data_IF_276106053387
#
_entry.id   IF_276106053387
#
_cell.length_a   1.000
_cell.length_b   1.000
_cell.length_c   1.000
_cell.angle_alpha   90.00
_cell.angle_beta   90.00
_cell.angle_gamma   90.00
#
_symmetry.space_group_name_H-M   'P 1'
#
loop_
_entity.id
_entity.type
_entity.pdbx_description
1 polymer ?
#
# COMPACT_ATOMS: atom_id res chain seq x y z
N UNK A 1 -30.32 -24.82 -73.38
CA UNK A 1 -30.56 -24.51 -71.98
C UNK A 1 -29.08 -24.16 -71.51
N UNK A 2 -28.99 -23.15 -71.05
CA UNK A 2 -27.45 -23.23 -70.69
C UNK A 2 -27.73 -22.85 -68.89
N UNK A 3 -27.77 -23.67 -68.29
CA UNK A 3 -27.34 -23.72 -66.64
C UNK A 3 -25.93 -23.22 -66.09
N UNK A 4 -25.64 -21.66 -65.86
CA UNK A 4 -24.76 -20.84 -64.93
C UNK A 4 -24.73 -21.47 -63.95
N UNK A 5 -23.93 -22.25 -63.08
CA UNK A 5 -23.59 -22.37 -61.76
C UNK A 5 -22.89 -21.29 -61.35
N UNK A 6 -23.37 -20.71 -59.63
CA UNK A 6 -22.98 -19.79 -59.06
C UNK A 6 -22.59 -20.34 -58.18
N UNK A 7 -21.04 -19.95 -58.26
CA UNK A 7 -19.94 -20.15 -56.69
C UNK A 7 -20.35 -19.06 -56.06
N UNK A 8 -20.81 -18.89 -55.01
CA UNK A 8 -20.85 -18.59 -53.91
C UNK A 8 -19.74 -18.55 -53.30
N UNK A 9 -18.84 -17.98 -52.89
CA UNK A 9 -17.22 -18.03 -51.91
C UNK A 9 -17.40 -17.40 -50.99
N UNK A 10 -17.77 -18.22 -49.62
CA UNK A 10 -17.51 -17.46 -48.39
C UNK A 10 -16.42 -17.57 -47.82
N UNK A 11 -15.86 -16.08 -47.90
CA UNK A 11 -15.16 -15.54 -46.70
C UNK A 11 -15.54 -15.90 -44.95
N UNK A 12 -14.57 -16.73 -44.93
CA UNK A 12 -14.08 -17.19 -43.10
C UNK A 12 -13.45 -15.79 -42.79
N UNK A 13 -13.73 -14.88 -41.88
CA UNK A 13 -12.98 -14.49 -41.52
C UNK A 13 -12.27 -14.84 -40.38
N UNK A 14 -11.08 -15.22 -40.12
CA UNK A 14 -10.40 -15.97 -39.33
C UNK A 14 -10.41 -14.87 -37.69
N UNK A 15 -11.04 -14.49 -36.63
CA UNK A 15 -10.60 -13.94 -35.94
C UNK A 15 -9.66 -14.27 -34.97
N UNK A 16 -8.41 -14.28 -35.19
CA UNK A 16 -7.30 -14.21 -34.26
C UNK A 16 -7.39 -14.16 -33.43
N UNK A 17 -8.08 -14.80 -31.91
CA UNK A 17 -8.12 -14.66 -30.55
C UNK A 17 -6.61 -14.89 -30.23
N UNK A 18 -6.12 -13.76 -29.87
CA UNK A 18 -4.39 -13.83 -29.15
C UNK A 18 -4.85 -14.42 -27.99
N UNK A 19 -4.26 -15.17 -27.32
CA UNK A 19 -4.97 -15.88 -25.34
C UNK A 19 -4.12 -14.53 -25.39
N UNK A 20 -5.09 -13.53 -24.75
CA UNK A 20 -4.98 -12.80 -23.27
C UNK A 20 -4.18 -13.63 -22.34
N UNK A 21 -3.09 -13.74 -22.15
CA UNK A 21 -1.75 -14.77 -21.25
C UNK A 21 -2.70 -14.03 -19.95
N UNK A 22 -2.73 -14.80 -19.15
CA UNK A 22 -3.62 -14.94 -18.15
C UNK A 22 -2.51 -14.64 -17.52
N UNK A 23 -2.40 -12.82 -16.54
CA UNK A 23 -1.99 -12.54 -15.67
C UNK A 23 -1.74 -12.88 -14.36
N UNK A 24 -1.10 -13.70 -13.65
CA UNK A 24 -0.24 -13.92 -12.56
C UNK A 24 -0.91 -13.34 -11.55
N UNK A 25 -1.86 -13.74 -10.77
CA UNK A 25 -2.32 -12.99 -9.70
C UNK A 25 -1.64 -12.70 -8.05
N UNK A 26 -0.47 -14.13 -8.33
CA UNK A 26 0.65 -14.16 -7.25
C UNK A 26 1.20 -12.82 -7.60
N UNK A 27 2.00 -11.58 -6.42
CA UNK A 27 2.47 -10.92 -6.29
C UNK A 27 3.90 -11.67 -6.14
N UNK A 28 5.08 -10.98 -7.24
CA UNK A 28 6.00 -11.42 -6.82
C UNK A 28 7.10 -10.50 -6.53
N UNK A 29 7.68 -10.17 -5.42
CA UNK A 29 8.24 -9.41 -4.42
C UNK A 29 9.79 -8.96 -5.41
N UNK A 30 9.92 -7.92 -5.26
CA UNK A 30 11.44 -7.42 -6.04
C UNK A 30 12.54 -7.96 -5.45
N UNK A 31 12.52 -7.86 -3.93
CA UNK A 31 13.94 -8.72 -2.74
C UNK A 31 13.08 -9.61 -2.26
N UNK A 32 14.16 -10.65 -1.58
CA UNK A 32 13.81 -11.14 -0.11
C UNK A 32 13.88 -10.47 1.17
N UNK A 33 13.44 -10.80 2.12
CA UNK A 33 13.32 -10.37 3.54
C UNK A 33 14.87 -9.67 3.91
N UNK A 34 15.73 -10.82 3.61
CA UNK A 34 17.11 -10.68 3.63
C UNK A 34 17.74 -9.41 2.91
N UNK A 35 17.01 -8.98 1.73
CA UNK A 35 18.18 -8.15 0.76
C UNK A 35 17.60 -6.91 1.26
N UNK A 36 16.76 -7.01 2.11
CA UNK A 36 15.98 -5.81 2.35
C UNK A 36 17.26 -5.10 3.93
N UNK A 37 16.90 -3.96 3.74
CA UNK A 37 17.86 -3.20 4.57
C UNK A 37 17.57 -3.33 5.91
N UNK A 38 18.43 -3.75 6.75
CA UNK A 38 18.23 -4.15 8.27
C UNK A 38 18.22 -3.07 9.02
N UNK A 39 16.73 -2.61 9.69
CA UNK A 39 16.50 -1.71 10.42
C UNK A 39 16.83 -1.38 11.86
N UNK A 40 17.10 -2.92 12.11
CA UNK A 40 17.46 -2.79 13.74
C UNK A 40 19.30 -2.09 14.08
N UNK A 41 19.94 -2.04 12.87
CA UNK A 41 21.20 -1.34 12.52
C UNK A 41 20.79 0.46 13.06
N UNK A 42 19.39 0.49 12.38
CA UNK A 42 19.33 1.94 13.27
C UNK A 42 18.56 2.82 14.35
N UNK A 43 19.16 4.15 14.49
CA UNK A 43 18.58 4.65 15.45
C UNK A 43 16.98 4.46 15.71
N UNK A 44 16.39 3.77 15.05
CA UNK A 44 14.77 4.01 14.54
C UNK A 44 14.43 3.03 16.07
N UNK A 45 14.34 3.04 17.10
CA UNK A 45 13.81 2.01 18.03
C UNK A 45 12.36 2.93 18.84
N UNK A 46 11.33 2.03 19.31
CA UNK A 46 10.41 2.38 19.88
C UNK A 46 10.58 3.47 21.46
N UNK A 47 9.67 4.64 21.59
CA UNK A 47 10.47 5.29 22.53
C UNK A 47 10.36 4.77 23.77
N UNK A 48 11.07 5.03 24.80
CA UNK A 48 11.09 4.42 26.05
C UNK A 48 9.82 4.87 27.20
N UNK A 49 8.99 4.13 27.83
CA UNK A 49 8.04 4.48 28.25
C UNK A 49 8.10 5.96 29.21
N UNK A 50 9.15 5.99 29.53
CA UNK A 50 9.05 7.35 30.88
C UNK A 50 9.99 8.63 29.63
N UNK A 51 9.65 8.63 28.54
CA UNK A 51 10.36 9.26 27.49
C UNK A 51 8.70 10.66 27.34
N UNK A 52 9.53 11.79 26.94
CA UNK A 52 8.67 12.92 26.38
C UNK A 52 8.09 12.10 25.38
N UNK A 53 8.57 11.52 24.30
CA UNK A 53 8.43 10.49 23.16
C UNK A 53 7.10 10.26 23.26
N UNK A 54 6.91 9.13 24.26
CA UNK A 54 6.16 8.14 24.60
C UNK A 54 4.85 9.15 25.51
N UNK A 55 5.05 10.20 26.29
CA UNK A 55 3.99 11.42 26.05
C UNK A 55 3.27 11.71 25.15
N UNK A 56 4.05 11.99 24.25
CA UNK A 56 3.56 12.54 22.88
C UNK A 56 2.80 11.64 22.12
N UNK A 57 2.82 10.18 22.04
CA UNK A 57 2.30 8.77 21.77
C UNK A 57 1.23 8.98 22.35
N UNK A 58 0.86 9.15 23.94
CA UNK A 58 -0.64 9.09 24.33
C UNK A 58 -1.13 10.50 24.44
N UNK A 59 -1.04 11.44 24.04
CA UNK A 59 -1.84 12.35 23.62
C UNK A 59 -1.84 11.86 22.09
N UNK A 60 -1.21 11.92 21.39
CA UNK A 60 -2.12 11.20 20.16
C UNK A 60 -2.92 10.54 20.18
N UNK A 61 -3.03 9.48 20.98
CA UNK A 61 -4.28 7.98 21.26
C UNK A 61 -5.24 8.81 21.91
N UNK A 62 -5.09 9.69 22.65
CA UNK A 62 -6.26 10.47 23.28
C UNK A 62 -7.19 11.16 22.46
N UNK A 63 -6.23 11.80 21.58
CA UNK A 63 -6.91 12.88 20.09
C UNK A 63 -7.39 11.67 19.76
N UNK A 64 -6.30 10.28 19.06
CA UNK A 64 -7.33 9.64 18.01
C UNK A 64 -8.41 8.73 18.67
N UNK A 65 -8.73 8.72 19.87
CA UNK A 65 -10.01 8.37 20.44
C UNK A 65 -11.23 9.27 20.57
N UNK A 66 -10.97 10.61 20.42
CA UNK A 66 -11.93 11.70 20.74
C UNK A 66 -12.54 12.14 19.27
N UNK A 67 -11.93 11.16 18.24
CA UNK A 67 -12.29 11.75 16.44
C UNK A 67 -13.23 10.91 15.71
N UNK A 68 -12.97 8.97 16.93
CA UNK A 68 -14.08 8.14 16.21
C UNK A 68 -15.08 8.33 15.87
N UNK A 69 -16.06 9.08 16.57
CA UNK A 69 -17.60 8.93 15.92
C UNK A 69 -17.48 10.42 14.80
N UNK A 70 -16.30 10.64 14.60
CA UNK A 70 -16.53 11.45 13.11
C UNK A 70 -16.55 10.62 11.39
N UNK A 71 -16.26 11.76 10.79
CA UNK A 71 -16.14 10.99 9.48
C UNK A 71 -14.57 11.01 9.50
N UNK A 72 -13.71 11.09 10.08
CA UNK A 72 -12.19 11.34 9.64
C UNK A 72 -11.96 9.69 11.01
N UNK A 73 -13.06 9.19 11.86
CA UNK A 73 -12.86 7.88 12.39
C UNK A 73 -13.00 6.86 11.68
N UNK A 74 -14.69 7.27 10.42
CA UNK A 74 -15.13 6.16 9.38
C UNK A 74 -14.21 6.15 8.64
N UNK A 75 -13.12 7.18 8.11
CA UNK A 75 -12.29 6.76 6.80
C UNK A 75 -11.07 5.63 8.16
N UNK A 76 -10.85 6.42 8.95
CA UNK A 76 -9.92 5.21 9.90
C UNK A 76 -10.48 3.82 9.54
N UNK A 77 -11.67 3.98 10.50
CA UNK A 77 -12.20 1.96 9.77
C UNK A 77 -12.10 1.65 8.85
N UNK A 78 -12.48 2.60 7.43
CA UNK A 78 -12.21 1.77 6.11
C UNK A 78 -10.66 1.24 6.16
N UNK A 79 -9.52 2.44 6.56
CA UNK A 79 -8.34 2.32 6.30
C UNK A 79 -7.90 0.93 6.86
N UNK A 80 -8.65 0.28 8.47
CA UNK A 80 -7.76 -0.50 9.09
C UNK A 80 -8.35 -1.80 7.75
N UNK A 81 -8.47 -2.21 6.93
CA UNK A 81 -8.59 -3.33 6.36
C UNK A 81 -7.36 -3.49 5.36
N UNK A 82 -6.61 -4.63 5.26
CA UNK A 82 -5.01 -4.82 5.12
C UNK A 82 -5.14 -5.19 3.51
N UNK A 83 -3.85 -4.53 2.77
CA UNK A 83 -4.10 -5.28 1.17
C UNK A 83 -4.25 -4.50 0.23
N UNK A 84 -3.98 -5.32 -0.86
CA UNK A 84 -3.18 -3.94 -2.38
C UNK A 84 -5.15 -3.56 -2.76
N UNK A 85 -6.20 -3.89 -2.64
CA UNK A 85 -7.37 -3.93 -3.09
C UNK A 85 -7.87 -2.38 -1.87
N UNK A 86 -7.70 -2.88 -0.96
CA UNK A 86 -8.03 -1.36 -0.01
C UNK A 86 -7.14 -0.44 -0.26
N UNK A 87 -5.76 -0.38 -0.80
CA UNK A 87 -4.85 0.37 -1.55
C UNK A 87 -5.50 1.26 -2.54
N UNK A 88 -5.82 0.21 -3.72
CA UNK A 88 -6.23 0.57 -4.74
C UNK A 88 -7.78 1.17 -5.00
N UNK A 89 -8.51 1.09 -3.91
CA UNK A 89 -9.77 1.63 -3.48
C UNK A 89 -9.29 3.28 -2.73
N UNK A 90 -9.18 3.46 -1.72
CA UNK A 90 -8.91 4.22 -0.78
C UNK A 90 -7.80 5.73 -2.04
N UNK A 91 -6.75 4.94 -2.59
CA UNK A 91 -5.70 5.94 -3.58
C UNK A 91 -6.65 6.29 -5.21
N UNK A 92 -7.40 5.62 -5.53
CA UNK A 92 -7.84 5.98 -6.51
C UNK A 92 -8.54 7.38 -7.12
N UNK A 93 -9.29 7.68 -6.35
CA UNK A 93 -9.65 9.42 -5.91
C UNK A 93 -8.22 10.14 -6.13
N UNK A 94 -7.73 10.49 -5.17
CA UNK A 94 -5.93 11.07 -4.94
C UNK A 94 -5.31 11.01 -6.18
N UNK A 95 -4.92 9.85 -6.72
CA UNK A 95 -4.18 9.46 -8.05
C UNK A 95 -5.00 9.80 -9.12
N UNK A 96 -6.52 10.05 -8.94
CA UNK A 96 -7.47 10.97 -10.39
C UNK A 96 -7.15 9.70 -11.50
N UNK A 97 -7.56 8.55 -10.60
CA UNK A 97 -7.62 7.25 -11.87
C UNK A 97 -7.65 6.17 -11.08
N UNK A 98 -9.05 5.23 -11.23
CA UNK A 98 -9.24 3.89 -11.00
C UNK A 98 -7.87 3.31 -11.39
N UNK A 99 -7.23 2.34 -10.09
CA UNK A 99 -6.07 1.47 -9.79
C UNK A 99 -6.88 0.07 -9.46
N UNK A 100 -6.60 -0.82 -11.56
CA UNK A 100 -7.30 -1.69 -11.28
C UNK A 100 -6.89 -2.85 -12.10
N UNK A 101 -6.92 -4.24 -11.92
CA UNK A 101 -6.40 -5.52 -13.02
C UNK A 101 -6.96 -5.30 -14.23
N UNK A 102 -7.77 -4.57 -14.42
CA UNK A 102 -8.69 -4.49 -15.90
C UNK A 102 -8.27 -3.08 -16.16
N UNK A 103 -8.44 -2.07 -15.52
CA UNK A 103 -7.97 -0.74 -16.30
C UNK A 103 -7.07 -0.30 -16.47
N UNK A 104 -5.67 -0.47 -15.43
CA UNK A 104 -4.59 -0.10 -15.19
C UNK A 104 -3.88 -1.63 -15.09
N UNK A 105 -3.17 -2.42 -15.73
CA UNK A 105 -2.89 -3.57 -15.56
C UNK A 105 -1.71 -3.42 -15.29
N UNK A 106 -0.74 -2.65 -15.68
CA UNK A 106 0.66 -2.27 -15.14
C UNK A 106 1.30 -1.28 -13.42
N UNK A 107 0.16 -0.43 -13.68
CA UNK A 107 -0.07 0.05 -12.33
C UNK A 107 -0.31 -0.40 -11.02
N UNK A 108 -1.88 -1.64 -11.41
CA UNK A 108 -1.92 -2.93 -10.44
C UNK A 108 -0.37 -3.52 -10.27
N UNK A 109 0.10 -3.89 -11.25
CA UNK A 109 0.91 -5.43 -10.94
C UNK A 109 2.42 -4.34 -10.71
N UNK A 110 2.66 -3.31 -10.66
CA UNK A 110 3.79 -2.39 -10.11
C UNK A 110 3.04 -2.74 -8.47
N UNK A 111 2.27 -2.06 -7.96
CA UNK A 111 1.51 -2.28 -6.39
C UNK A 111 1.56 -3.36 -5.99
N UNK A 112 1.13 -4.67 -6.58
CA UNK A 112 1.05 -6.21 -6.36
C UNK A 112 2.28 -6.36 -5.69
N UNK A 113 3.55 -6.57 -6.86
CA UNK A 113 4.81 -6.98 -6.25
C UNK A 113 5.27 -5.93 -5.39
N UNK A 114 5.37 -4.48 -5.78
CA UNK A 114 6.48 -3.30 -4.76
C UNK A 114 5.78 -3.13 -3.15
N UNK A 115 4.17 -3.88 -2.88
CA UNK A 115 4.04 -3.07 -1.30
C UNK A 115 4.05 -4.30 -0.42
N UNK A 116 4.16 -5.59 -0.86
CA UNK A 116 4.82 -6.69 -0.12
C UNK A 116 5.93 -6.61 0.20
N UNK A 117 7.17 -6.49 -0.61
CA UNK A 117 8.74 -6.00 -0.69
C UNK A 117 8.72 -5.13 0.03
N UNK A 118 7.83 -3.58 0.38
CA UNK A 118 8.34 -2.69 1.11
C UNK A 118 7.41 -3.12 2.40
N UNK A 119 6.47 -3.99 2.56
CA UNK A 119 6.86 -4.53 3.93
C UNK A 119 6.99 -5.42 4.92
N UNK A 120 8.19 -6.06 3.90
CA UNK A 120 9.19 -7.04 4.59
C UNK A 120 10.35 -5.89 5.51
N UNK A 121 10.23 -4.78 5.39
CA UNK A 121 11.31 -4.05 5.71
C UNK A 121 10.69 -4.08 7.64
N UNK A 122 9.01 -4.22 7.96
CA UNK A 122 9.01 -4.41 9.42
C UNK A 122 9.31 -5.51 10.05
N UNK A 123 9.46 -6.81 9.58
CA UNK A 123 8.93 -7.58 10.04
C UNK A 123 10.12 -8.15 11.07
N UNK A 124 11.72 -7.87 10.92
CA UNK A 124 12.46 -8.03 11.74
C UNK A 124 12.22 -6.88 12.88
N UNK A 125 12.24 -6.13 12.63
CA UNK A 125 11.85 -4.76 14.33
C UNK A 125 10.63 -4.87 14.95
N UNK A 126 9.22 -5.72 14.22
CA UNK A 126 8.01 -6.15 14.84
C UNK A 126 8.40 -7.30 15.45
N UNK A 127 9.30 -8.51 15.36
CA UNK A 127 9.72 -9.44 15.95
C UNK A 127 11.03 -9.27 17.03
N UNK A 128 11.73 -8.23 16.79
CA UNK A 128 12.47 -7.53 18.46
C UNK A 128 12.25 -6.71 19.04
N UNK A 129 11.08 -6.04 18.44
CA UNK A 129 11.06 -5.18 19.96
C UNK A 129 9.71 -5.38 20.53
N UNK A 130 8.61 -6.45 20.19
CA UNK A 130 7.10 -7.10 20.33
C UNK A 130 6.49 -6.24 21.17
N UNK A 131 6.60 -4.61 20.67
CA UNK A 131 6.04 -3.25 21.38
C UNK A 131 4.41 -3.91 21.73
N UNK A 132 3.99 -3.57 22.77
CA UNK A 132 2.48 -4.04 22.85
C UNK A 132 1.85 -2.21 22.10
N UNK A 133 0.64 -2.82 21.81
CA UNK A 133 -0.38 -2.17 21.24
C UNK A 133 -1.19 -1.14 22.12
N UNK A 134 -1.89 0.50 22.11
CA UNK A 134 -2.67 0.91 22.54
C UNK A 134 -3.68 0.10 22.77
N UNK A 135 -4.13 -0.81 22.40
CA UNK A 135 -5.23 -1.08 22.95
C UNK A 135 -5.05 -2.65 23.81
N UNK A 136 -4.00 -2.98 23.94
CA UNK A 136 -3.39 -4.14 24.72
C UNK A 136 -3.09 -3.53 25.74
N UNK A 137 -2.60 -1.84 25.93
CA UNK A 137 -1.78 -1.39 26.99
C UNK A 137 -3.20 -0.87 28.02
N UNK A 138 -3.79 -0.34 27.23
CA UNK A 138 -5.05 0.14 27.90
C UNK A 138 -6.19 -1.06 28.21
N UNK A 139 -6.23 -1.88 27.83
CA UNK A 139 -7.51 -3.00 27.64
C UNK A 139 -8.71 -2.44 27.06
N UNK A 140 -8.47 -1.56 26.18
CA UNK A 140 -9.92 -1.41 25.61
C UNK A 140 -9.58 -1.77 24.05
N UNK A 141 -10.89 -2.32 23.55
CA UNK A 141 -10.88 -2.74 22.34
C UNK A 141 -10.34 -1.42 21.34
N UNK A 142 -9.63 -1.98 20.16
CA UNK A 142 -9.50 -0.83 18.86
C UNK A 142 -11.05 -0.16 18.36
N UNK A 143 -11.02 0.65 17.42
CA UNK A 143 -12.08 1.36 16.75
C UNK A 143 -12.76 -0.19 15.44
N UNK A 144 -11.66 -1.03 15.76
CA UNK A 144 -11.89 -2.62 14.71
C UNK A 144 -11.60 -3.43 15.26
N UNK A 145 -12.63 -3.90 16.24
CA UNK A 145 -12.45 -5.29 17.42
C UNK A 145 -11.89 -6.16 17.16
N UNK A 146 -12.38 -6.71 15.73
CA UNK A 146 -12.06 -8.33 15.16
C UNK A 146 -10.52 -8.68 14.50
N UNK A 147 -9.88 -7.04 14.48
CA UNK A 147 -8.74 -7.11 13.55
C UNK A 147 -7.73 -7.30 15.54
N UNK A 148 -7.97 -6.87 16.85
CA UNK A 148 -7.23 -7.12 17.90
C UNK A 148 -6.66 -8.42 18.11
N UNK A 149 -7.10 -9.50 18.24
CA UNK A 149 -6.99 -11.12 18.88
C UNK A 149 -5.23 -11.16 17.42
N UNK A 150 -5.44 -11.35 16.00
CA UNK A 150 -4.61 -11.34 15.18
C UNK A 150 -2.92 -10.68 15.48
N UNK A 151 -3.73 -9.19 15.57
CA UNK A 151 -2.57 -8.11 15.63
C UNK A 151 -1.27 -8.20 16.84
N UNK A 152 -2.25 -8.67 17.87
CA UNK A 152 -2.05 -8.65 19.68
C UNK A 152 -0.46 -9.67 19.43
N UNK A 153 -0.49 -10.76 18.04
CA UNK A 153 0.59 -11.91 18.36
C UNK A 153 1.47 -11.48 17.21
N UNK A 154 1.52 -9.74 17.16
CA UNK A 154 3.53 -9.32 16.77
C UNK A 154 3.00 -7.85 17.27
N UNK A 155 4.52 -7.60 17.27
CA UNK A 155 5.08 -6.68 17.72
C UNK A 155 3.89 -4.68 17.17
N UNK A 156 4.23 -3.80 17.78
CA UNK A 156 3.53 -2.55 17.16
C UNK A 156 4.30 -1.87 16.38
N UNK A 157 5.78 -1.47 16.39
CA UNK A 157 6.91 -1.48 16.18
C UNK A 157 7.36 -2.08 14.58
N UNK A 158 7.89 -1.29 13.39
CA UNK A 158 6.93 0.10 13.27
C UNK A 158 5.44 -0.58 12.62
N UNK A 159 4.67 0.66 12.27
CA UNK A 159 3.00 0.24 11.67
C UNK A 159 3.36 -0.57 10.15
N UNK A 160 3.29 -1.36 9.95
CA UNK A 160 2.82 -1.97 8.76
C UNK A 160 2.09 -1.61 7.61
N UNK A 161 0.82 -1.27 7.93
CA UNK A 161 -0.18 -0.72 7.36
C UNK A 161 0.43 1.03 6.71
N UNK A 162 0.87 1.48 7.87
CA UNK A 162 1.46 2.70 7.43
C UNK A 162 2.79 2.98 6.16
N UNK A 163 3.73 1.67 6.45
CA UNK A 163 4.46 1.50 5.57
C UNK A 163 4.14 1.34 4.36
N UNK A 164 2.53 0.36 4.05
CA UNK A 164 2.23 0.34 2.59
C UNK A 164 1.45 0.91 2.38
N UNK A 165 0.69 1.96 2.96
CA UNK A 165 -0.02 3.80 2.28
C UNK A 165 1.16 4.45 2.10
N UNK A 166 2.05 4.47 2.70
CA UNK A 166 3.14 5.89 2.05
C UNK A 166 4.05 5.06 1.29
N UNK A 167 4.02 3.51 0.89
CA UNK A 167 5.42 3.05 0.27
C UNK A 167 3.78 3.42 -1.38
N UNK A 168 2.61 2.96 -1.02
CA UNK A 168 1.50 3.29 -2.23
C UNK A 168 1.75 4.85 -2.98
N UNK A 169 1.73 5.58 -1.67
CA UNK A 169 2.01 7.28 -2.13
C UNK A 169 2.91 7.70 -2.68
N UNK A 170 4.21 7.27 -2.59
CA UNK A 170 5.41 7.47 -3.01
C UNK A 170 5.37 6.74 -4.21
N UNK A 171 5.12 5.40 -4.72
CA UNK A 171 4.97 5.00 -6.36
C UNK A 171 3.62 5.87 -7.35
N UNK A 172 2.90 6.13 -6.42
CA UNK A 172 1.88 6.67 -7.47
C UNK A 172 1.73 8.07 -7.44
N UNK A 173 2.57 8.98 -6.93
CA UNK A 173 3.45 10.21 -6.95
C UNK A 173 4.38 10.06 -7.73
N UNK A 174 5.08 9.70 -8.09
CA UNK A 174 6.29 8.99 -8.95
C UNK A 174 5.31 9.36 -10.48
N UNK A 175 4.62 7.96 -10.46
CA UNK A 175 3.33 8.06 -12.02
C UNK A 175 2.95 9.17 -12.36
N UNK A 176 2.03 9.75 -11.08
CA UNK A 176 1.27 11.15 -11.33
C UNK A 176 1.82 12.21 -10.58
N UNK A 177 2.78 12.97 -11.06
CA UNK A 177 3.62 13.79 -10.25
C UNK A 177 2.86 15.39 -10.34
N UNK A 178 1.59 15.79 -11.06
CA UNK A 178 0.77 16.30 -10.84
C UNK A 178 -0.23 16.39 -9.94
N UNK A 179 -0.17 15.28 -9.36
CA UNK A 179 -1.43 15.02 -8.14
C UNK A 179 -0.66 14.46 -6.82
N UNK A 180 0.92 14.75 -6.98
CA UNK A 180 1.59 14.07 -5.88
C UNK A 180 1.16 14.58 -4.35
N UNK A 181 0.85 16.23 -4.16
CA UNK A 181 0.68 16.84 -3.16
C UNK A 181 -0.61 16.24 -2.75
N UNK A 182 -1.81 15.70 -3.01
CA UNK A 182 -3.18 14.77 -2.95
C UNK A 182 -2.93 13.54 -2.43
N UNK A 183 -2.08 13.04 -3.37
CA UNK A 183 -1.27 11.73 -3.34
C UNK A 183 -0.52 10.97 -2.13
N UNK A 184 0.14 12.15 -1.78
CA UNK A 184 0.93 12.20 -0.38
C UNK A 184 0.35 12.29 0.74
N UNK A 185 -0.73 13.66 0.91
CA UNK A 185 -1.56 13.86 1.51
C UNK A 185 -2.73 12.39 2.79
N UNK A 186 -3.06 11.91 0.79
CA UNK A 186 -3.49 10.64 1.42
C UNK A 186 -2.80 9.82 2.18
N UNK A 187 -1.44 9.26 1.28
CA UNK A 187 -0.47 8.33 2.68
C UNK A 187 -0.53 8.53 3.54
N UNK A 188 -0.61 10.08 4.03
CA UNK A 188 -0.08 10.48 5.52
C UNK A 188 -1.62 10.31 6.48
N UNK A 189 -2.20 10.59 5.92
CA UNK A 189 -3.65 10.35 6.33
C UNK A 189 -4.18 8.98 6.37
N UNK A 190 -3.63 7.72 6.01
CA UNK A 190 -3.47 6.75 5.86
C UNK A 190 -2.92 5.80 6.84
N UNK A 191 -1.62 6.07 7.37
CA UNK A 191 -0.45 6.34 8.22
C UNK A 191 -1.26 6.99 9.60
N UNK A 192 -1.80 7.70 10.09
CA UNK A 192 -3.12 8.26 11.01
C UNK A 192 -4.12 7.81 11.30
N UNK A 193 -4.45 7.22 10.46
CA UNK A 193 -5.47 6.32 10.17
C UNK A 193 -5.14 5.36 11.59
N UNK A 194 -4.61 4.65 11.48
CA UNK A 194 -3.71 3.94 12.83
C UNK A 194 -3.45 4.05 13.98
N UNK A 195 -3.60 5.20 14.44
CA UNK A 195 -3.70 5.83 15.86
C UNK A 195 -4.51 6.21 16.20
N UNK A 196 -5.98 6.50 15.02
CA UNK A 196 -7.18 6.76 15.67
C UNK A 196 -8.18 5.56 15.58
N UNK A 197 -7.70 4.85 14.97
CA UNK A 197 -8.09 2.67 15.36
C UNK A 197 -7.42 2.83 16.39
N UNK A 198 -6.44 2.98 16.82
CA UNK A 198 -5.65 2.20 18.23
C UNK A 198 -5.12 1.23 18.47
N UNK A 199 -4.52 1.11 16.94
CA UNK A 199 -3.72 -0.27 16.27
C UNK A 199 -2.41 -0.16 17.06
N UNK A 200 -1.85 1.72 16.48
CA UNK A 200 -0.66 1.94 16.66
C UNK A 200 -0.51 2.86 17.74
N UNK A 201 0.67 3.29 17.90
CA UNK A 201 1.03 4.60 18.41
C UNK A 201 1.69 5.52 17.44
N UNK A 202 1.88 6.92 17.53
CA UNK A 202 2.11 7.69 16.70
C UNK A 202 3.41 7.71 16.12
N UNK A 203 4.55 6.63 17.37
CA UNK A 203 5.90 6.99 16.60
C UNK A 203 5.84 5.61 16.28
N UNK A 204 4.94 4.27 16.13
CA UNK A 204 5.00 3.77 15.42
C UNK A 204 4.60 3.47 13.57
N UNK A 205 3.64 5.02 13.96
CA UNK A 205 3.58 5.62 12.55
C UNK A 205 5.19 6.53 12.04
N UNK A 206 5.36 7.20 12.56
CA UNK A 206 6.55 7.84 12.22
C UNK A 206 7.37 7.10 11.53
N UNK A 207 7.78 6.35 12.33
CA UNK A 207 9.06 4.84 11.92
C UNK A 207 8.34 4.18 10.51
N UNK A 208 7.10 3.91 10.33
CA UNK A 208 6.25 3.71 9.06
C UNK A 208 6.52 4.36 8.19
N UNK A 209 6.13 5.25 8.08
CA UNK A 209 7.02 6.88 7.25
C UNK A 209 8.34 6.58 6.65
N UNK A 210 8.90 6.47 7.64
CA UNK A 210 10.73 6.82 7.31
C UNK A 210 11.12 5.30 6.77
N UNK A 211 10.84 3.96 7.31
CA UNK A 211 10.75 2.65 6.98
C UNK A 211 10.42 2.37 5.43
N UNK A 212 8.87 2.49 4.98
CA UNK A 212 8.49 2.52 3.69
C UNK A 212 9.73 3.44 2.57
N UNK A 213 9.86 4.95 3.43
CA UNK A 213 11.00 5.07 2.07
C UNK A 213 12.36 5.28 1.91
N UNK A 214 13.40 4.61 2.54
CA UNK A 214 13.62 3.33 3.05
C UNK A 214 13.54 2.27 1.63
N UNK A 215 12.41 1.68 1.86
CA UNK A 215 12.26 0.75 0.95
C UNK A 215 11.50 0.85 -0.21
N UNK A 216 11.54 2.21 -0.62
CA UNK A 216 11.47 2.76 -1.76
C UNK A 216 12.30 3.08 -2.50
N UNK A 217 13.58 3.64 -1.75
CA UNK A 217 15.32 3.91 -2.11
C UNK A 217 15.28 2.57 -2.34
N UNK A 218 15.35 1.47 -1.70
CA UNK A 218 15.57 0.23 -2.16
C UNK A 218 14.93 -0.36 -3.37
N UNK A 219 13.64 -0.34 -3.49
CA UNK A 219 13.14 -0.62 -5.01
C UNK A 219 14.24 0.34 -6.06
N UNK A 220 14.79 1.05 -6.14
CA UNK A 220 15.03 1.48 -7.65
C UNK A 220 16.43 1.14 -7.73
N UNK A 221 16.74 0.11 -6.91
CA UNK A 221 18.04 -0.46 -6.95
C UNK A 221 18.13 -1.69 -7.63
N UNK A 222 16.91 -2.21 -8.15
CA UNK A 222 16.00 -3.45 -9.19
C UNK A 222 15.92 -2.83 -10.24
N UNK A 223 16.62 -3.29 -11.44
CA UNK A 223 16.12 -3.33 -12.89
C UNK A 223 14.43 -3.88 -13.01
N UNK A 224 14.22 -4.54 -12.70
CA UNK A 224 12.69 -5.57 -12.90
C UNK A 224 12.08 -4.29 -12.10
N UNK A 225 12.04 -3.63 -11.38
CA UNK A 225 11.16 -2.63 -10.35
C UNK A 225 10.88 -1.29 -11.47
N UNK A 226 12.25 -1.13 -11.95
CA UNK A 226 12.67 0.20 -12.94
C UNK A 226 11.68 -0.06 -14.14
N UNK A 227 11.91 -1.15 -14.84
CA UNK A 227 10.99 -1.62 -16.13
C UNK A 227 9.68 -1.73 -15.39
N UNK A 228 8.69 -2.33 -14.24
CA UNK A 228 7.74 -2.16 -14.34
C UNK A 228 7.48 -0.80 -13.94
N UNK A 229 7.77 -0.05 -13.46
CA UNK A 229 7.66 1.37 -13.13
C UNK A 229 7.83 2.57 -14.44
N UNK A 230 8.50 2.35 -15.47
CA UNK A 230 8.19 2.47 -17.02
C UNK A 230 6.76 1.92 -17.62
N UNK A 231 7.01 0.63 -17.65
CA UNK A 231 5.39 0.28 -17.96
C UNK A 231 4.29 1.07 -17.22
N UNK A 232 4.18 1.11 -15.94
CA UNK A 232 3.33 1.78 -15.20
C UNK A 232 3.12 3.18 -15.94
N UNK A 233 4.26 3.80 -15.77
CA UNK A 233 4.30 5.66 -16.17
C UNK A 233 3.54 5.83 -17.82
N UNK A 234 3.84 4.72 -18.32
CA UNK A 234 3.15 4.74 -20.27
C UNK A 234 1.85 4.50 -20.46
N UNK A 235 1.41 3.25 -19.27
CA UNK A 235 0.11 2.94 -19.27
C UNK A 235 -0.68 4.40 -18.72
N UNK A 236 -0.40 5.02 -17.65
CA UNK A 236 -0.77 5.95 -17.08
C UNK A 236 -0.67 7.15 -18.23
N UNK A 237 0.29 7.59 -18.73
CA UNK A 237 0.38 8.50 -19.97
C UNK A 237 -0.83 8.38 -20.87
N UNK A 238 -0.86 6.93 -21.60
CA UNK A 238 -1.81 6.51 -22.48
C UNK A 238 -3.31 6.81 -21.79
N UNK A 239 -3.61 6.35 -20.69
CA UNK A 239 -4.57 6.46 -20.19
C UNK A 239 -5.42 7.98 -19.73
N UNK A 240 -4.32 8.91 -19.60
CA UNK A 240 -4.94 10.29 -18.98
C UNK A 240 -4.33 11.03 -19.82
N UNK A 241 -4.67 10.49 -21.31
CA UNK A 241 -4.32 11.51 -22.81
C UNK A 241 -3.31 12.67 -22.46
N UNK A 242 -2.62 12.11 -21.39
CA UNK A 242 -1.00 13.54 -21.13
C UNK A 242 -0.04 12.80 -22.59
N UNK A 243 0.61 13.75 -23.04
CA UNK A 243 1.78 13.84 -23.91
C UNK A 243 2.94 13.62 -23.46
#
# INVERSE_FOLDING_TARGET
>A
MNTRKLIVTTLLAAMSCTPVLAQNDKAEPYFTPEEMPNMLKTPLTPPDSLSAAFSYDLSRFLWGKSVRATERGEMAKADAEYGLQVVCREFAEPFGMEISKEKTPEIYRLLLDALPTCDEISWNPKNHFMRRRPFMVFHEPSLKPEDDAPLSKNGSFPSGHTILGWSAALLLSEINPDRAEAIVNRGYLYGESRVIVGAHWQSDVNAGYLYASVAYAKLHTSDRFLKQMEKARKEFKKLSGKK
#
